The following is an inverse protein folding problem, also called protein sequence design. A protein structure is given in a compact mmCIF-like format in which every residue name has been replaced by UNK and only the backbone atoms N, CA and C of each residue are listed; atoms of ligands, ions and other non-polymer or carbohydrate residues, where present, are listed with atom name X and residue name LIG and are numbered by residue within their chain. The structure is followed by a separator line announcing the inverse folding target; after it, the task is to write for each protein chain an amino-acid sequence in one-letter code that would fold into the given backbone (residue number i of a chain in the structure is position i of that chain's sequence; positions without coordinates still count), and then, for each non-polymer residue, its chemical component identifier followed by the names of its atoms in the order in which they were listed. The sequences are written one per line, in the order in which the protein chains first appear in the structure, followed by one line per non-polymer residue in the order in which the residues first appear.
data_IF_860346234701
#
_entry.id   IF_860346234701
#
_cell.length_a   1.000
_cell.length_b   1.000
_cell.length_c   1.000
_cell.angle_alpha   90.00
_cell.angle_beta   90.00
_cell.angle_gamma   90.00
#
_symmetry.space_group_name_H-M   'P 1'
#
loop_
_entity.id
_entity.type
_entity.pdbx_description
1 polymer ?
#
# COMPACT_ATOMS: atom_id res chain seq x y z
N UNK A 1 20.16 -22.65 -2.19
CA UNK A 1 18.25 -22.74 -3.15
C UNK A 1 17.63 -22.32 -1.93
N UNK A 2 16.82 -20.75 -1.93
CA UNK A 2 15.66 -20.63 -1.32
C UNK A 2 14.43 -20.99 -1.06
N UNK A 3 14.35 -21.75 -0.52
CA UNK A 3 12.89 -22.45 0.16
C UNK A 3 12.23 -21.87 -0.08
N UNK A 4 11.03 -22.26 -1.56
CA UNK A 4 9.32 -21.45 -1.92
C UNK A 4 9.19 -21.46 -0.70
N UNK A 5 8.76 -20.15 -0.26
CA UNK A 5 7.69 -19.59 0.62
C UNK A 5 6.93 -19.58 -0.60
N UNK A 6 5.80 -20.60 -0.10
CA UNK A 6 4.31 -20.58 -0.39
C UNK A 6 3.30 -19.53 -0.17
N UNK A 7 3.63 -18.06 0.42
CA UNK A 7 3.10 -17.34 0.94
C UNK A 7 1.63 -17.32 0.67
N UNK A 8 0.68 -17.54 1.45
CA UNK A 8 -1.03 -17.06 1.07
C UNK A 8 -1.05 -15.35 0.86
N UNK A 9 -1.66 -15.41 0.06
CA UNK A 9 -2.06 -14.13 -0.31
C UNK A 9 -3.36 -13.48 -0.59
N UNK A 10 -4.13 -14.49 1.04
CA UNK A 10 -5.30 -14.18 1.19
C UNK A 10 -5.38 -13.26 2.53
N UNK A 11 -5.49 -12.18 2.32
CA UNK A 11 -5.61 -11.16 3.76
C UNK A 11 -7.23 -10.94 3.99
N UNK A 12 -7.25 -10.67 5.66
CA UNK A 12 -8.44 -10.02 6.79
C UNK A 12 -7.80 -8.81 6.54
N UNK A 13 -8.38 -8.27 5.88
CA UNK A 13 -8.69 -6.41 6.30
C UNK A 13 -9.16 -5.86 7.46
N UNK A 14 -9.04 -5.73 8.04
CA UNK A 14 -10.42 -4.71 8.69
C UNK A 14 -10.84 -3.70 8.21
N UNK A 15 -11.79 -2.68 8.63
CA UNK A 15 -12.09 -1.61 8.14
C UNK A 15 -11.69 -0.80 8.08
N UNK A 16 -10.43 -0.35 8.71
CA UNK A 16 -9.46 0.79 8.64
C UNK A 16 -8.53 0.18 7.75
N UNK A 17 -8.27 -0.86 7.80
CA UNK A 17 -6.92 -1.52 6.71
C UNK A 17 -7.47 -1.27 5.16
N UNK A 18 -8.84 -1.46 4.69
CA UNK A 18 -9.43 -1.64 3.29
C UNK A 18 -9.65 0.07 3.52
N UNK A 19 -9.81 0.98 4.12
CA UNK A 19 -9.98 2.25 3.86
C UNK A 19 -8.24 2.82 3.45
N UNK A 20 -7.51 2.31 4.28
CA UNK A 20 -5.98 2.36 4.11
C UNK A 20 -5.31 2.74 2.35
N UNK A 21 -5.78 0.88 2.63
CA UNK A 21 -5.05 0.56 1.40
C UNK A 21 -5.91 1.20 -0.04
N UNK A 22 -7.32 1.67 0.04
CA UNK A 22 -8.03 2.20 -0.76
C UNK A 22 -7.31 3.28 -1.10
N UNK A 23 -7.30 4.15 -0.12
CA UNK A 23 -6.45 5.53 -0.46
C UNK A 23 -5.13 5.63 -1.21
N UNK A 24 -4.35 4.42 -0.51
CA UNK A 24 -2.92 4.69 -0.96
C UNK A 24 -3.20 3.77 -2.35
N UNK A 25 -4.01 3.28 -2.75
CA UNK A 25 -4.14 3.32 -4.31
C UNK A 25 -4.51 4.09 -5.05
N UNK A 26 -6.27 4.56 -4.50
CA UNK A 26 -6.17 6.25 -5.33
C UNK A 26 -5.05 7.36 -5.59
N UNK A 27 -4.58 7.11 -4.29
CA UNK A 27 -3.31 8.23 -4.50
C UNK A 27 -2.28 7.93 -5.69
N UNK A 28 -1.58 7.19 -5.44
CA UNK A 28 -0.83 6.47 -6.15
C UNK A 28 -1.34 6.65 -7.97
N UNK A 29 -2.60 5.72 -8.15
CA UNK A 29 -3.03 5.50 -9.59
C UNK A 29 -2.70 7.05 -9.69
N UNK A 30 -3.52 8.32 -9.44
CA UNK A 30 -3.68 9.78 -9.43
C UNK A 30 -2.58 10.23 -9.76
N UNK A 31 -0.97 9.67 -9.14
CA UNK A 31 0.10 10.33 -9.01
C UNK A 31 0.41 9.62 -10.79
N UNK A 32 0.16 8.83 -10.79
CA UNK A 32 1.07 8.24 -11.53
C UNK A 32 0.16 7.73 -12.95
N UNK A 33 -1.32 8.18 -12.91
CA UNK A 33 -1.94 7.87 -14.25
C UNK A 33 -0.97 9.01 -15.52
N UNK A 34 -1.21 8.05 -16.59
CA UNK A 34 -1.06 9.12 -18.02
C UNK A 34 0.40 8.63 -18.45
N UNK A 35 1.11 7.97 -17.43
CA UNK A 35 2.18 7.88 -18.06
C UNK A 35 2.58 6.27 -18.43
N UNK A 36 3.19 6.21 -19.55
CA UNK A 36 2.79 4.56 -19.72
C UNK A 36 4.02 4.17 -19.29
N UNK A 37 4.87 4.01 -18.41
CA UNK A 37 6.02 3.86 -18.13
C UNK A 37 5.32 2.88 -16.58
N UNK A 38 4.02 3.49 -16.17
CA UNK A 38 3.68 2.93 -14.62
C UNK A 38 2.33 2.10 -15.15
N UNK A 39 2.08 2.03 -16.47
CA UNK A 39 0.90 1.12 -16.64
C UNK A 39 0.74 -0.56 -15.69
N UNK A 40 1.88 -1.11 -16.19
CA UNK A 40 1.67 -1.99 -15.08
C UNK A 40 1.62 -1.89 -13.66
N UNK A 41 1.35 -1.15 -12.76
CA UNK A 41 1.49 -0.42 -11.44
C UNK A 41 0.07 0.08 -11.37
N UNK A 42 -0.06 1.08 -12.19
CA UNK A 42 -1.56 1.42 -11.99
C UNK A 42 -2.77 0.24 -12.73
N UNK A 43 -2.28 -0.63 -13.19
CA UNK A 43 -3.18 -2.07 -13.94
C UNK A 43 -2.87 -2.94 -12.43
N UNK A 44 -2.13 -3.04 -11.63
CA UNK A 44 -2.30 -3.93 -10.05
C UNK A 44 -2.64 -2.85 -9.03
N UNK A 45 -2.69 -2.16 -8.63
CA UNK A 45 -3.24 -1.04 -7.76
C UNK A 45 -5.08 -0.87 -8.09
N UNK A 46 -5.16 -0.56 -9.76
CA UNK A 46 -6.26 -0.43 -10.04
C UNK A 46 -7.56 -2.17 -9.75
N UNK A 47 -6.78 -2.99 -9.81
CA UNK A 47 -7.14 -4.31 -9.64
C UNK A 47 -6.89 -4.82 -7.93
N UNK A 48 -6.47 -4.10 -7.07
CA UNK A 48 -6.61 -4.73 -5.46
C UNK A 48 -7.83 -3.39 -5.33
N UNK A 49 -7.71 -2.01 -5.71
CA UNK A 49 -8.82 -1.35 -5.43
C UNK A 49 -10.20 -2.19 -5.83
N UNK A 50 -10.42 -2.53 -7.03
CA UNK A 50 -11.29 -3.39 -7.23
C UNK A 50 -11.94 -4.11 -6.52
N UNK A 51 -11.29 -5.17 -5.93
CA UNK A 51 -11.11 -6.00 -4.95
C UNK A 51 -11.53 -5.54 -4.03
N UNK A 52 -10.76 -4.32 -3.34
CA UNK A 52 -11.44 -3.88 -2.03
C UNK A 52 -12.65 -3.34 -1.70
N UNK A 53 -13.05 -3.18 -3.15
CA UNK A 53 -14.95 -2.33 -3.59
C UNK A 53 -15.91 -3.64 -3.68
N UNK A 54 -14.58 -5.05 -4.07
CA UNK A 54 -16.52 -6.02 -3.34
C UNK A 54 -17.01 -6.60 -2.31
N UNK A 55 -16.21 -5.79 -1.52
CA UNK A 55 -16.79 -6.04 -0.16
C UNK A 55 -16.40 -7.40 0.53
N UNK A 56 -15.59 -7.77 0.12
CA UNK A 56 -15.25 -10.12 0.29
C UNK A 56 -14.70 -9.81 1.67
N UNK A 57 -14.87 -10.60 2.85
CA UNK A 57 -13.93 -10.51 4.04
C UNK A 57 -12.98 -10.97 3.83
N UNK A 58 -12.53 -11.64 2.86
CA UNK A 58 -11.09 -12.27 2.25
C UNK A 58 -10.67 -11.45 1.09
N UNK A 59 -10.25 -10.59 1.06
CA UNK A 59 -9.18 -10.10 0.06
C UNK A 59 -7.93 -11.09 -0.50
N UNK A 60 -7.82 -11.76 -2.02
CA UNK A 60 -6.82 -12.24 -2.31
C UNK A 60 -6.41 -11.38 -3.71
N UNK A 61 -4.83 -11.48 -3.26
CA UNK A 61 -4.43 -10.40 -4.05
C UNK A 61 -3.35 -11.77 -5.12
N UNK A 62 -2.54 -11.29 -6.05
CA UNK A 62 -1.70 -12.03 -6.91
C UNK A 62 -0.80 -11.66 -6.47
N UNK A 63 0.61 -12.74 -6.68
CA UNK A 63 1.68 -12.46 -5.99
C UNK A 63 2.29 -10.65 -6.78
N UNK A 64 1.78 -10.63 -8.23
CA UNK A 64 1.91 -9.04 -8.81
C UNK A 64 1.84 -7.55 -7.69
N UNK A 65 0.26 -8.11 -7.90
CA UNK A 65 -0.60 -7.27 -7.04
C UNK A 65 0.35 -7.13 -5.56
N UNK A 66 0.54 -7.99 -5.05
CA UNK A 66 1.10 -7.98 -3.34
C UNK A 66 2.43 -7.19 -3.74
N UNK A 67 3.59 -8.06 -4.42
CA UNK A 67 4.61 -7.35 -4.59
C UNK A 67 4.52 -5.93 -4.94
N UNK A 68 4.12 -5.15 -6.02
CA UNK A 68 3.50 -3.84 -5.92
C UNK A 68 3.40 -3.19 -4.99
N UNK A 69 1.96 -3.39 -4.42
CA UNK A 69 1.59 -2.59 -3.60
C UNK A 69 2.50 -2.84 -2.45
N UNK A 70 3.55 -3.70 -1.97
CA UNK A 70 4.23 -3.95 -0.86
C UNK A 70 5.70 -2.59 -1.07
N UNK A 71 6.00 -3.07 -2.34
CA UNK A 71 7.12 -1.63 -2.85
C UNK A 71 6.53 -0.71 -2.74
N UNK A 72 5.35 0.08 -3.27
CA UNK A 72 4.65 1.52 -3.07
C UNK A 72 4.73 1.68 -1.49
N UNK A 73 3.84 0.59 -0.86
CA UNK A 73 4.06 0.98 0.77
C UNK A 73 5.38 1.43 1.58
N UNK A 74 6.20 0.67 0.87
CA UNK A 74 7.86 0.97 1.00
C UNK A 74 7.96 2.39 1.11
N UNK A 75 7.92 2.13 -0.29
CA UNK A 75 8.62 3.87 -0.70
C UNK A 75 7.70 5.28 0.08
N UNK A 76 6.24 4.62 0.16
CA UNK A 76 5.72 5.77 0.99
C UNK A 76 5.95 6.14 2.33
N UNK A 77 6.49 4.98 2.77
CA UNK A 77 6.99 5.02 4.34
C UNK A 77 7.95 5.54 4.40
N UNK A 78 9.15 5.29 3.46
CA UNK A 78 10.38 5.92 3.38
C UNK A 78 9.88 7.42 3.55
N UNK A 79 9.74 7.93 1.89
CA UNK A 79 9.16 9.38 1.98
C UNK A 79 8.43 9.92 2.96
N UNK A 80 7.53 9.55 3.62
CA UNK A 80 7.11 10.04 5.32
C UNK A 80 7.91 10.50 6.50
N UNK A 81 9.13 9.16 6.13
CA UNK A 81 10.43 8.94 6.80
C UNK A 81 11.14 10.60 6.73
N UNK A 82 11.47 10.60 5.46
CA UNK A 82 12.47 11.72 5.22
C UNK A 82 12.04 12.78 5.39
N UNK A 83 10.24 13.05 4.86
CA UNK A 83 9.44 14.45 5.11
C UNK A 83 9.43 15.02 6.62
N UNK A 84 9.43 13.77 7.79
CA UNK A 84 9.80 14.20 8.95
C UNK A 84 10.85 14.76 9.37
N UNK A 85 12.08 14.27 8.93
CA UNK A 85 13.35 14.95 9.02
C UNK A 85 13.10 16.06 8.57
N UNK A 86 12.71 16.66 7.59
CA UNK A 86 12.97 17.58 6.85
C UNK A 86 11.84 19.04 7.60
N UNK A 87 10.69 18.52 8.06
CA UNK A 87 9.57 19.51 8.08
C UNK A 87 9.74 19.99 9.53
N UNK A 88 8.92 21.36 9.46
CA UNK A 88 8.36 21.92 10.45
C UNK A 88 7.47 21.73 11.61
N UNK A 89 7.17 21.93 12.95
CA UNK A 89 6.47 21.22 13.51
C UNK A 89 5.37 20.52 13.20
N UNK A 90 4.38 21.42 12.67
CA UNK A 90 2.89 21.16 12.14
C UNK A 90 2.96 19.60 10.97
N UNK A 91 4.07 19.95 10.32
CA UNK A 91 4.13 19.02 9.03
C UNK A 91 4.45 17.53 9.64
N UNK A 92 5.76 17.82 10.63
CA UNK A 92 5.52 16.51 11.61
C UNK A 92 4.62 15.76 12.19
N UNK A 93 3.86 16.68 13.20
CA UNK A 93 2.90 16.14 13.29
C UNK A 93 1.34 15.14 12.35
N UNK A 94 1.23 15.90 11.56
CA UNK A 94 0.42 15.34 10.61
C UNK A 94 1.44 13.74 9.65
N UNK A 95 2.78 13.75 9.48
CA UNK A 95 2.98 13.07 8.52
C UNK A 95 3.81 11.66 9.51
N UNK A 96 3.74 12.30 10.98
CA UNK A 96 3.75 10.87 11.76
C UNK A 96 2.50 9.94 12.30
N UNK A 97 1.67 10.49 11.74
CA UNK A 97 -0.02 9.81 12.43
C UNK A 97 -0.37 9.10 11.13
N UNK A 98 -0.16 9.66 9.95
CA UNK A 98 -0.13 8.74 8.67
C UNK A 98 1.15 7.84 8.69
N UNK A 99 2.82 8.29 8.73
CA UNK A 99 3.74 6.87 8.78
C UNK A 99 3.35 6.08 9.96
N UNK A 100 2.73 5.87 10.66
CA UNK A 100 2.33 5.33 11.97
C UNK A 100 1.31 4.57 11.30
N UNK A 101 0.06 4.86 10.31
CA UNK A 101 -1.13 3.53 10.13
C UNK A 101 -0.27 2.77 8.85
N UNK A 102 0.67 3.44 8.19
CA UNK A 102 1.05 2.67 6.78
C UNK A 102 2.42 1.84 7.43
N UNK A 103 2.63 2.13 8.43
CA UNK A 103 3.86 1.37 9.10
C UNK A 103 3.11 0.08 9.44
N UNK A 104 2.25 0.22 10.28
CA UNK A 104 1.07 -0.28 11.06
C UNK A 104 0.45 -2.00 9.77
N UNK A 105 -0.03 -1.22 8.96
CA UNK A 105 -0.53 -1.78 7.59
C UNK A 105 0.80 -2.72 7.14
N UNK A 106 2.18 -2.36 6.83
CA UNK A 106 3.05 -3.01 6.72
C UNK A 106 3.67 -4.28 7.56
N UNK A 107 3.63 -3.82 8.92
CA UNK A 107 3.83 -4.61 9.72
C UNK A 107 2.76 -6.15 10.04
N UNK A 108 1.48 -5.58 10.30
CA UNK A 108 0.80 -6.85 9.80
C UNK A 108 0.53 -7.61 8.69
N UNK A 109 0.42 -7.17 7.80
CA UNK A 109 0.23 -8.10 6.58
C UNK A 109 1.50 -8.22 5.01
N UNK A 110 2.23 -7.37 5.50
CA UNK A 110 3.32 -6.90 3.99
C UNK A 110 4.71 -7.48 4.50
N UNK A 111 4.59 -7.72 5.75
CA UNK A 111 5.94 -7.76 6.00
C UNK A 111 6.99 -8.83 4.90
#
# INVERSE_FOLDING_TARGET
MKKLQFRNYHFEFNKNDKKLVQNICKTVIKQTEGDQKYFAEVKALSSILEKIKTGDETIKLTKDEFTRFRYQLEVNIKHFKDQIKKGWFFKKWLYKSILMQYEILYENHFK
#
